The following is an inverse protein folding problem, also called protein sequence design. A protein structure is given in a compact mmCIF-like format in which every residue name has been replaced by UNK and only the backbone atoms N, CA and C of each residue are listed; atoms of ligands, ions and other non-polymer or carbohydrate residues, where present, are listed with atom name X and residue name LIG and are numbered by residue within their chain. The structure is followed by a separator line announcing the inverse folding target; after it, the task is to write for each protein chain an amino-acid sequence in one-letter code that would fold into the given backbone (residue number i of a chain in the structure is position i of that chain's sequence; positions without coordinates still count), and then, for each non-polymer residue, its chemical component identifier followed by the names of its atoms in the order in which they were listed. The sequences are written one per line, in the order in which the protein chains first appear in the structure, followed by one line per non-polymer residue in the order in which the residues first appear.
data_IF_657184346150
#
_entry.id   IF_657184346150
#
_cell.length_a   1.000
_cell.length_b   1.000
_cell.length_c   1.000
_cell.angle_alpha   90.00
_cell.angle_beta   90.00
_cell.angle_gamma   90.00
#
_symmetry.space_group_name_H-M   'P 1'
#
loop_
_entity.id
_entity.type
_entity.pdbx_description
1 polymer ?
#
# COMPACT_ATOMS: atom_id res chain seq x y z
N UNK A 1 57.34 -13.87 3.97
CA UNK A 1 56.72 -13.90 5.18
C UNK A 1 55.99 -13.52 5.72
N UNK A 2 55.19 -12.18 4.89
CA UNK A 2 54.69 -10.94 5.67
C UNK A 2 53.46 -11.87 6.69
N UNK A 3 53.70 -11.63 7.84
CA UNK A 3 53.06 -11.82 9.05
C UNK A 3 51.77 -10.79 9.28
N UNK A 4 50.61 -11.75 9.13
CA UNK A 4 49.24 -10.84 9.48
C UNK A 4 48.85 -10.15 10.92
N UNK A 5 49.37 -8.82 10.91
CA UNK A 5 48.48 -8.17 11.93
C UNK A 5 47.91 -8.52 12.89
N UNK A 6 47.84 -8.61 14.28
CA UNK A 6 47.13 -9.33 15.19
C UNK A 6 45.61 -8.42 15.06
N UNK A 7 44.63 -9.31 15.06
CA UNK A 7 43.34 -8.62 15.31
C UNK A 7 43.16 -8.17 16.55
N UNK A 8 42.56 -6.71 16.71
CA UNK A 8 42.36 -6.27 17.94
C UNK A 8 40.61 -6.26 18.02
N UNK A 9 40.08 -6.17 19.28
CA UNK A 9 38.87 -5.45 19.31
C UNK A 9 38.42 -3.98 19.68
N UNK A 10 38.03 -3.82 18.29
CA UNK A 10 37.41 -2.23 18.33
C UNK A 10 36.26 -1.96 19.59
N UNK A 11 35.19 -2.53 19.22
CA UNK A 11 34.33 -2.36 20.41
C UNK A 11 33.42 -3.51 20.79
N UNK A 12 32.94 -3.78 21.53
CA UNK A 12 31.36 -4.48 21.91
C UNK A 12 30.07 -3.97 21.49
N UNK A 13 29.49 -4.57 20.76
CA UNK A 13 28.14 -4.07 20.58
C UNK A 13 27.18 -4.99 21.13
N UNK A 14 25.68 -4.54 21.71
CA UNK A 14 25.23 -5.66 22.21
C UNK A 14 23.58 -5.41 21.64
N UNK A 15 22.92 -6.63 21.28
CA UNK A 15 21.98 -6.56 20.32
C UNK A 15 22.16 -6.37 18.87
N UNK A 16 23.22 -6.55 18.09
CA UNK A 16 23.43 -6.31 17.15
C UNK A 16 22.70 -7.09 16.34
N UNK A 17 22.12 -6.25 14.85
CA UNK A 17 21.19 -6.86 14.07
C UNK A 17 21.54 -6.87 12.96
N UNK A 18 22.18 -6.42 12.10
CA UNK A 18 22.82 -5.94 11.17
C UNK A 18 23.96 -5.18 11.00
N UNK A 19 24.94 -5.44 10.14
CA UNK A 19 26.18 -4.97 10.22
C UNK A 19 26.35 -4.68 8.30
N UNK A 20 27.01 -3.38 8.17
CA UNK A 20 27.33 -3.15 6.81
C UNK A 20 28.06 -2.49 6.31
N UNK A 21 29.24 -1.94 5.86
CA UNK A 21 30.57 -1.19 5.75
C UNK A 21 30.11 -0.56 4.03
N UNK A 22 30.22 0.35 3.92
CA UNK A 22 29.89 1.79 2.92
C UNK A 22 30.45 2.94 2.86
N UNK A 23 31.69 3.49 2.49
CA UNK A 23 32.41 4.33 2.97
C UNK A 23 32.27 4.81 4.51
N UNK A 24 32.19 3.99 5.34
CA UNK A 24 32.09 3.23 6.91
C UNK A 24 31.45 2.29 7.12
N UNK A 25 30.90 2.03 8.46
CA UNK A 25 30.55 1.30 8.87
C UNK A 25 29.30 1.28 10.04
N UNK A 26 28.06 0.93 9.39
CA UNK A 26 26.53 0.99 9.49
C UNK A 26 26.70 0.01 10.57
N UNK A 27 25.79 0.14 11.82
CA UNK A 27 25.96 -1.08 12.56
C UNK A 27 23.98 -0.50 13.14
N UNK A 28 23.48 -1.53 13.26
CA UNK A 28 21.85 -2.08 13.68
C UNK A 28 22.44 -2.92 15.13
N UNK A 29 22.00 -1.84 16.18
CA UNK A 29 21.54 -2.58 17.91
C UNK A 29 20.48 -2.20 17.99
N UNK A 30 19.46 -3.39 18.53
CA UNK A 30 18.08 -3.09 18.51
C UNK A 30 17.51 -2.30 17.77
N UNK A 31 17.01 -1.17 17.98
CA UNK A 31 16.03 -0.70 17.22
C UNK A 31 17.01 0.92 16.55
N UNK A 32 18.02 0.88 16.85
CA UNK A 32 18.91 2.05 16.85
C UNK A 32 20.01 1.63 15.63
N UNK A 33 20.59 2.92 14.55
CA UNK A 33 20.89 2.72 13.81
C UNK A 33 22.52 3.57 14.07
N UNK A 34 23.19 3.01 13.82
CA UNK A 34 24.65 4.17 13.96
C UNK A 34 25.60 3.33 12.89
N UNK A 35 25.97 4.74 12.18
CA UNK A 35 27.01 4.92 11.26
C UNK A 35 28.55 5.83 11.31
N UNK A 36 29.43 4.51 11.32
CA UNK A 36 30.43 5.51 11.77
C UNK A 36 31.35 5.90 10.47
N UNK A 37 31.83 6.65 9.89
CA UNK A 37 32.49 6.82 8.59
C UNK A 37 33.66 6.38 8.92
N UNK A 38 34.27 6.13 7.71
CA UNK A 38 35.78 5.94 7.31
C UNK A 38 36.82 7.03 7.35
N UNK A 39 36.29 8.12 7.69
CA UNK A 39 36.63 9.39 7.70
C UNK A 39 36.91 9.59 9.06
N UNK A 40 38.04 9.45 10.04
CA UNK A 40 38.22 9.74 11.27
C UNK A 40 37.72 11.36 11.95
N UNK A 41 37.93 12.09 10.92
CA UNK A 41 37.31 13.53 10.82
C UNK A 41 35.47 13.45 11.06
N UNK A 42 35.17 13.04 10.77
CA UNK A 42 33.66 13.16 10.45
C UNK A 42 33.20 12.13 11.52
N UNK A 43 31.34 12.99 12.01
CA UNK A 43 31.47 12.22 13.06
C UNK A 43 30.57 11.70 13.04
N UNK A 44 30.34 10.29 13.56
CA UNK A 44 29.23 8.88 13.95
C UNK A 44 27.93 10.11 14.03
N UNK A 45 27.03 9.34 13.72
CA UNK A 45 25.86 9.97 13.41
C UNK A 45 24.40 8.43 13.54
N UNK A 46 23.98 9.07 15.00
CA UNK A 46 23.15 7.85 15.71
C UNK A 46 21.87 8.15 15.21
N UNK A 47 21.00 7.46 14.85
CA UNK A 47 19.16 7.58 15.07
C UNK A 47 19.08 6.21 15.42
N UNK A 48 18.08 7.01 16.74
CA UNK A 48 17.54 5.89 17.36
C UNK A 48 16.06 6.04 17.28
N UNK A 49 15.74 4.68 17.63
CA UNK A 49 14.26 4.10 17.14
C UNK A 49 13.90 4.02 15.70
N UNK A 50 14.77 3.68 14.60
CA UNK A 50 14.25 4.14 13.39
C UNK A 50 14.04 2.75 12.97
N UNK A 51 14.39 1.46 13.09
CA UNK A 51 13.69 0.20 12.49
C UNK A 51 13.54 -0.64 13.92
N UNK A 52 12.88 -1.23 13.00
CA UNK A 52 11.66 -2.68 14.08
C UNK A 52 13.11 -3.17 15.21
N UNK A 53 13.10 -3.91 16.05
CA UNK A 53 14.28 -5.35 16.60
C UNK A 53 14.08 -5.94 15.96
N UNK A 54 14.73 -6.50 15.69
CA UNK A 54 15.27 -7.90 14.68
C UNK A 54 16.40 -8.05 13.67
N UNK A 55 16.22 -9.30 13.10
CA UNK A 55 17.99 -9.49 12.08
C UNK A 55 17.31 -8.50 11.18
N UNK A 56 18.46 -7.58 10.46
CA UNK A 56 18.57 -6.56 9.53
C UNK A 56 18.99 -7.41 8.08
N UNK A 57 18.59 -7.49 7.11
CA UNK A 57 19.81 -7.56 5.47
C UNK A 57 19.40 -6.24 5.10
N UNK A 58 20.61 -6.05 4.90
CA UNK A 58 21.59 -4.81 4.36
C UNK A 58 22.24 -4.73 2.96
N UNK A 59 21.33 -3.67 2.02
CA UNK A 59 22.22 -3.61 0.59
C UNK A 59 23.02 -2.81 0.33
N UNK A 60 24.44 -2.01 -0.02
CA UNK A 60 24.45 -0.92 -0.51
C UNK A 60 24.28 -0.94 -2.16
N UNK A 61 23.94 0.46 -2.34
CA UNK A 61 23.68 0.75 -3.62
C UNK A 61 23.83 2.35 -3.69
N UNK A 62 25.04 2.76 -4.41
CA UNK A 62 25.59 4.30 -4.79
C UNK A 62 26.04 4.54 -3.04
N UNK A 63 25.43 5.47 -2.56
CA UNK A 63 25.67 6.08 -1.58
C UNK A 63 24.66 5.48 -0.44
N UNK A 64 23.93 4.95 -0.70
CA UNK A 64 22.80 4.13 0.13
C UNK A 64 22.88 2.98 0.52
N UNK A 65 22.49 2.90 2.08
CA UNK A 65 22.39 1.28 2.78
C UNK A 65 21.03 1.01 2.80
N UNK A 66 20.47 0.27 2.12
CA UNK A 66 18.91 -0.36 2.20
C UNK A 66 18.76 -1.42 3.37
N UNK A 67 17.80 -0.83 4.20
CA UNK A 67 17.62 -1.78 5.73
C UNK A 67 16.10 -2.60 5.10
N UNK A 68 16.23 -4.00 5.17
CA UNK A 68 15.53 -4.54 5.20
C UNK A 68 14.53 -5.83 6.32
N UNK A 69 14.08 -6.34 6.94
CA UNK A 69 12.84 -5.60 6.26
C UNK A 69 12.11 -4.55 6.40
N UNK A 70 12.44 -3.41 7.41
CA UNK A 70 11.73 -2.03 7.37
C UNK A 70 11.96 -1.11 6.06
N UNK A 71 12.34 -1.37 4.96
CA UNK A 71 12.15 -1.24 3.87
C UNK A 71 12.79 0.49 3.72
N UNK A 72 13.82 0.97 4.13
CA UNK A 72 14.16 2.25 4.57
C UNK A 72 15.72 2.40 3.67
N UNK A 73 16.16 3.51 3.27
CA UNK A 73 17.41 3.88 2.80
C UNK A 73 18.23 4.86 3.69
N UNK A 74 19.10 4.52 4.04
CA UNK A 74 20.09 5.50 5.14
C UNK A 74 21.00 5.89 4.18
N UNK A 75 21.47 7.56 3.88
CA UNK A 75 22.06 7.93 2.98
C UNK A 75 23.79 8.10 3.94
N UNK A 76 24.45 7.58 3.21
CA UNK A 76 26.15 7.62 3.82
C UNK A 76 26.67 8.97 3.90
N UNK A 77 26.38 9.89 2.82
CA UNK A 77 26.27 10.94 2.60
C UNK A 77 26.00 12.05 3.41
N UNK A 78 24.83 12.07 3.69
CA UNK A 78 24.56 13.10 4.78
C UNK A 78 23.81 12.24 6.06
N UNK A 79 23.98 11.16 6.24
CA UNK A 79 23.43 10.11 7.25
C UNK A 79 21.33 10.35 7.17
N UNK A 80 20.72 10.97 6.46
CA UNK A 80 19.77 10.61 6.06
C UNK A 80 18.71 9.50 6.23
N UNK A 81 17.72 9.59 6.73
CA UNK A 81 16.69 7.71 6.37
C UNK A 81 15.81 8.37 5.57
N UNK A 82 15.37 7.95 4.31
CA UNK A 82 13.94 7.42 3.54
C UNK A 82 13.28 5.99 3.56
N UNK A 83 11.97 6.14 3.22
CA UNK A 83 11.32 5.18 3.09
C UNK A 83 11.29 4.88 1.57
N UNK A 84 11.83 3.59 1.80
CA UNK A 84 11.60 2.98 0.27
C UNK A 84 10.30 2.68 -0.39
N UNK A 85 9.04 2.39 0.33
CA UNK A 85 7.94 2.27 -0.23
C UNK A 85 6.96 3.45 -0.08
N UNK A 86 6.02 3.70 -0.64
CA UNK A 86 5.28 4.38 -1.07
C UNK A 86 3.93 4.48 0.15
N UNK A 87 3.74 5.66 1.00
CA UNK A 87 2.84 5.27 2.18
C UNK A 87 2.18 6.74 2.14
N UNK A 88 0.55 6.20 1.81
CA UNK A 88 -0.26 7.28 1.78
C UNK A 88 -1.44 7.13 2.70
N UNK A 89 -1.85 7.75 3.59
CA UNK A 89 -2.95 7.74 4.96
C UNK A 89 -3.56 8.80 4.70
N UNK A 90 -5.12 7.82 5.10
CA UNK A 90 -6.37 9.29 4.55
C UNK A 90 -6.15 10.51 6.13
N UNK A 91 -5.59 9.90 6.75
CA UNK A 91 -5.42 10.89 8.10
C UNK A 91 -7.27 11.68 8.48
N UNK A 92 -7.03 13.26 8.01
CA UNK A 92 -8.82 13.63 8.26
C UNK A 92 -9.46 13.91 6.67
N UNK A 93 -8.40 13.23 5.60
CA UNK A 93 -8.85 13.00 4.41
C UNK A 93 -10.35 12.15 4.29
N UNK A 94 -11.46 12.83 3.19
CA UNK A 94 -12.21 11.87 2.48
C UNK A 94 -11.25 11.03 2.03
N UNK A 95 -11.85 9.48 1.76
CA UNK A 95 -11.73 8.80 0.81
C UNK A 95 -13.24 7.69 0.31
N UNK A 96 -13.09 7.74 -0.55
CA UNK A 96 -14.43 7.26 -1.22
C UNK A 96 -14.09 6.16 -2.00
N UNK A 97 -14.95 4.87 -1.98
CA UNK A 97 -14.73 3.42 -2.98
C UNK A 97 -15.97 3.21 -3.97
N UNK A 98 -15.85 3.04 -4.81
CA UNK A 98 -16.89 2.97 -6.00
C UNK A 98 -16.82 2.12 -6.94
N UNK A 99 -17.18 1.28 -7.47
CA UNK A 99 -17.18 0.15 -7.94
C UNK A 99 -17.35 0.80 -9.30
N UNK A 100 -16.07 0.55 -10.63
CA UNK A 100 -16.02 0.98 -11.62
C UNK A 100 -15.86 -0.16 -13.07
N UNK A 101 -16.23 0.55 -13.99
CA UNK A 101 -15.64 -0.23 -15.37
C UNK A 101 -14.21 -0.39 -15.56
N UNK A 102 -13.78 -1.24 -16.59
CA UNK A 102 -12.82 -1.51 -16.95
C UNK A 102 -11.96 0.13 -16.99
N UNK A 103 -12.67 0.72 -18.01
CA UNK A 103 -11.81 1.83 -17.81
C UNK A 103 -12.03 3.29 -17.09
N UNK A 104 -12.42 2.23 -15.63
CA UNK A 104 -11.98 3.51 -14.30
C UNK A 104 -13.52 4.30 -13.84
N UNK A 105 -14.69 4.40 -15.16
CA UNK A 105 -16.15 5.02 -14.62
C UNK A 105 -16.76 4.09 -13.80
N UNK A 106 -16.70 5.03 -12.86
CA UNK A 106 -17.68 4.41 -11.41
C UNK A 106 -19.10 4.09 -12.07
N UNK A 107 -19.85 3.12 -11.54
CA UNK A 107 -21.19 2.76 -11.48
C UNK A 107 -21.93 3.65 -10.25
N UNK A 108 -23.21 4.01 -10.74
CA UNK A 108 -23.93 5.02 -9.99
C UNK A 108 -25.10 3.87 -10.05
N UNK A 109 -25.24 3.38 -8.06
CA UNK A 109 -26.68 2.67 -8.00
C UNK A 109 -27.12 3.22 -7.38
N UNK A 110 -28.41 3.48 -7.72
CA UNK A 110 -29.76 4.36 -6.54
C UNK A 110 -30.17 3.64 -6.10
N UNK A 111 -30.75 1.87 -6.14
CA UNK A 111 -31.11 1.11 -5.44
C UNK A 111 -30.51 -0.20 -5.47
N UNK A 112 -30.58 -0.68 -4.17
CA UNK A 112 -29.87 -2.04 -3.90
C UNK A 112 -31.35 -2.64 -3.51
N UNK A 113 -31.53 -4.04 -3.23
CA UNK A 113 -32.21 -5.25 -2.43
C UNK A 113 -32.14 -6.43 -3.05
N UNK A 114 -33.00 -7.58 -2.33
CA UNK A 114 -33.49 -8.94 -2.50
C UNK A 114 -33.95 -9.15 -4.26
N UNK A 115 -35.26 -8.04 -4.30
CA UNK A 115 -36.07 -8.13 -4.93
C UNK A 115 -35.78 -6.90 -6.50
N UNK A 116 -35.85 -6.92 -7.31
CA UNK A 116 -35.67 -6.03 -8.52
C UNK A 116 -36.68 -5.00 -8.15
N UNK A 117 -36.82 -4.07 -8.95
CA UNK A 117 -37.49 -2.53 -9.29
C UNK A 117 -38.94 -3.35 -10.07
N UNK A 118 -40.01 -3.08 -9.53
CA UNK A 118 -41.09 -3.66 -10.57
C UNK A 118 -41.19 -2.62 -12.28
N UNK A 119 -40.76 -1.30 -11.79
CA UNK A 119 -40.91 -0.31 -13.21
C UNK A 119 -39.78 0.49 -13.43
N UNK A 120 -38.53 -0.31 -14.11
CA UNK A 120 -37.20 -0.42 -13.95
C UNK A 120 -37.26 1.04 -15.08
N UNK A 121 -36.17 1.91 -15.24
CA UNK A 121 -36.06 2.70 -16.06
C UNK A 121 -34.99 2.10 -17.48
N UNK A 122 -34.81 2.38 -18.50
CA UNK A 122 -34.00 1.45 -19.44
C UNK A 122 -32.74 1.98 -19.14
N UNK A 123 -32.08 1.37 -18.84
CA UNK A 123 -30.36 1.60 -18.04
C UNK A 123 -30.17 1.92 -16.90
N UNK A 124 -30.90 1.47 -16.13
CA UNK A 124 -31.13 1.71 -14.44
C UNK A 124 -30.35 0.69 -13.89
N UNK A 125 -29.32 0.68 -13.03
CA UNK A 125 -28.22 -0.26 -12.10
C UNK A 125 -29.26 0.01 -11.15
N UNK A 126 -29.26 -1.77 -10.59
CA UNK A 126 -29.54 -2.31 -9.59
C UNK A 126 -28.77 -3.12 -8.93
N UNK A 127 -28.27 -3.20 -7.39
CA UNK A 127 -27.37 -3.71 -6.97
C UNK A 127 -28.38 -5.29 -6.11
N UNK A 128 -28.24 -6.09 -6.63
CA UNK A 128 -29.22 -7.52 -6.06
C UNK A 128 -28.31 -7.70 -4.78
N UNK A 129 -28.68 -7.68 -3.72
CA UNK A 129 -27.63 -8.45 -2.62
C UNK A 129 -28.83 -9.26 -1.80
N UNK A 130 -27.89 -10.48 -0.96
CA UNK A 130 -28.44 -11.07 -0.27
C UNK A 130 -28.78 -10.68 1.20
N UNK A 131 -27.36 -10.01 1.44
CA UNK A 131 -27.29 -8.98 2.67
C UNK A 131 -27.58 -7.76 2.49
N UNK A 132 -28.38 -6.99 2.70
CA UNK A 132 -29.21 -5.62 2.96
C UNK A 132 -28.40 -4.68 3.60
N UNK A 133 -27.38 -5.45 5.02
CA UNK A 133 -26.50 -4.56 5.84
C UNK A 133 -24.91 -4.44 5.26
N UNK A 134 -24.78 -5.61 4.03
CA UNK A 134 -23.55 -5.33 3.28
C UNK A 134 -23.40 -5.56 2.32
N UNK A 135 -24.12 -5.01 1.18
CA UNK A 135 -24.67 -4.89 -0.06
C UNK A 135 -23.77 -5.32 -0.83
N UNK A 136 -22.00 -4.97 -1.04
CA UNK A 136 -21.37 -4.97 -1.40
C UNK A 136 -19.96 -6.32 -1.24
N UNK A 137 -20.92 -7.28 -0.33
CA UNK A 137 -20.12 -8.89 -0.27
C UNK A 137 -20.26 -9.27 -1.68
N UNK A 138 -19.07 -10.43 -1.54
CA UNK A 138 -19.19 -11.61 -2.57
C UNK A 138 -20.82 -12.17 -3.45
N UNK A 139 -21.60 -12.30 -2.78
CA UNK A 139 -22.63 -12.67 -3.20
C UNK A 139 -23.88 -11.68 -3.86
N UNK A 140 -22.78 -10.10 -3.83
CA UNK A 140 -24.11 -9.48 -4.70
C UNK A 140 -23.38 -9.40 -6.18
N UNK A 141 -24.53 -9.03 -6.88
CA UNK A 141 -24.84 -8.74 -8.69
C UNK A 141 -25.45 -7.63 -8.87
N UNK A 142 -24.36 -7.16 -9.32
CA UNK A 142 -24.97 -5.46 -10.15
C UNK A 142 -25.56 -5.84 -11.37
N UNK A 143 -26.45 -5.13 -11.68
CA UNK A 143 -27.69 -5.29 -12.70
C UNK A 143 -27.99 -4.23 -13.67
N UNK A 144 -27.98 -4.45 -14.93
CA UNK A 144 -28.55 -2.80 -15.68
C UNK A 144 -29.74 -3.75 -16.48
N UNK A 145 -30.67 -2.61 -16.63
CA UNK A 145 -32.04 -3.27 -17.01
C UNK A 145 -32.05 -2.50 -18.56
N UNK A 146 -32.35 -3.92 -19.25
CA UNK A 146 -32.43 -3.33 -20.82
C UNK A 146 -33.95 -3.41 -21.03
N UNK A 147 -34.77 -2.50 -21.61
CA UNK A 147 -35.94 -1.64 -21.88
C UNK A 147 -35.91 -3.50 -23.45
N UNK A 148 -34.96 -2.92 -24.28
CA UNK A 148 -35.11 -3.68 -25.41
C UNK A 148 -35.34 -5.03 -25.02
N UNK A 149 -34.57 -5.79 -24.08
CA UNK A 149 -35.05 -7.38 -23.99
C UNK A 149 -35.95 -6.86 -22.61
N UNK A 150 -36.51 -6.26 -22.01
CA UNK A 150 -37.02 -6.27 -21.12
C UNK A 150 -36.60 -7.26 -19.62
N UNK A 151 -35.48 -6.95 -19.89
CA UNK A 151 -34.59 -8.30 -18.98
C UNK A 151 -33.29 -7.68 -18.07
N UNK A 152 -33.13 -7.68 -16.94
CA UNK A 152 -31.92 -7.27 -16.32
C UNK A 152 -30.96 -8.31 -16.65
N UNK A 153 -29.77 -7.79 -16.35
CA UNK A 153 -28.59 -8.16 -17.22
C UNK A 153 -27.49 -8.08 -15.91
N UNK A 154 -26.95 -9.08 -15.47
CA UNK A 154 -25.35 -8.93 -14.47
C UNK A 154 -24.11 -8.42 -15.31
N UNK A 155 -23.91 -7.25 -14.30
CA UNK A 155 -22.91 -6.67 -15.10
C UNK A 155 -20.97 -7.30 -14.23
N UNK A 156 -20.02 -7.45 -14.71
CA UNK A 156 -19.35 -7.98 -13.82
C UNK A 156 -18.81 -6.71 -12.99
N UNK A 157 -18.82 -7.22 -11.28
CA UNK A 157 -17.66 -6.20 -10.95
C UNK A 157 -16.86 -6.46 -10.12
N UNK A 158 -15.83 -6.34 -11.14
CA UNK A 158 -13.83 -6.81 -11.42
C UNK A 158 -13.13 -5.19 -10.60
N UNK A 159 -13.45 -4.45 -10.84
CA UNK A 159 -12.82 -2.84 -10.08
C UNK A 159 -13.63 -1.98 -9.17
N UNK A 160 -12.70 -1.41 -8.52
CA UNK A 160 -12.93 -0.02 -7.59
C UNK A 160 -11.92 0.61 -7.79
N UNK A 161 -12.80 1.84 -8.09
CA UNK A 161 -12.07 3.23 -7.83
C UNK A 161 -12.04 3.68 -6.01
N UNK A 162 -10.61 3.59 -5.95
CA UNK A 162 -10.40 4.16 -4.71
C UNK A 162 -10.12 5.63 -4.68
N UNK A 163 -10.92 6.92 -4.58
CA UNK A 163 -10.85 8.44 -4.57
C UNK A 163 -9.99 9.35 -3.62
N UNK A 164 -9.04 9.58 -3.05
CA UNK A 164 -8.78 10.80 -2.46
C UNK A 164 -7.85 11.33 -2.54
N UNK A 165 -7.45 12.58 -1.82
CA UNK A 165 -6.80 13.84 -2.40
C UNK A 165 -5.33 13.51 -2.60
N UNK A 166 -4.74 13.47 -3.18
CA UNK A 166 -3.38 13.37 -3.91
C UNK A 166 -2.68 11.45 -3.50
N UNK A 167 -3.97 11.03 -3.51
CA UNK A 167 -3.59 9.47 -3.61
C UNK A 167 -2.82 9.18 -4.71
N UNK A 168 -3.26 9.28 -5.70
CA UNK A 168 -2.48 8.76 -7.28
C UNK A 168 -1.21 9.47 -7.90
N UNK A 169 -0.46 10.53 -7.00
CA UNK A 169 0.17 11.02 -6.59
C UNK A 169 1.86 10.04 -6.46
N UNK A 170 1.67 8.81 -5.24
CA UNK A 170 2.46 8.33 -4.63
C UNK A 170 2.74 7.09 -5.50
N UNK A 171 1.76 6.48 -6.07
CA UNK A 171 1.65 5.05 -6.77
C UNK A 171 1.90 5.17 -8.38
N UNK A 172 1.85 3.77 -9.22
CA UNK A 172 1.94 4.02 -10.37
C UNK A 172 1.30 2.75 -11.02
N UNK A 173 0.63 2.79 -11.96
CA UNK A 173 0.19 1.64 -12.73
C UNK A 173 1.24 0.54 -12.42
N UNK A 174 0.22 -0.80 -12.12
CA UNK A 174 1.19 -2.27 -11.79
C UNK A 174 1.97 -2.30 -10.58
N UNK A 175 1.81 -0.96 -9.70
CA UNK A 175 2.51 -1.36 -8.38
C UNK A 175 1.58 -2.24 -7.61
N UNK A 176 2.07 -3.00 -6.95
CA UNK A 176 1.40 -3.70 -5.47
C UNK A 176 1.21 -2.90 -4.29
N UNK A 177 0.23 -2.68 -4.04
CA UNK A 177 -0.16 -1.84 -2.82
C UNK A 177 -1.14 -2.93 -1.26
N UNK A 178 -0.91 -2.33 -0.24
CA UNK A 178 -1.61 -3.14 0.67
C UNK A 178 -1.95 -2.25 1.07
N UNK A 179 -3.70 -2.31 1.23
CA UNK A 179 -4.83 -1.37 1.35
C UNK A 179 -5.59 -2.15 2.90
N UNK A 180 -5.39 -1.14 3.67
CA UNK A 180 -5.96 -1.22 5.31
C UNK A 180 -6.50 -0.37 5.84
N UNK A 181 -7.91 -1.03 6.15
CA UNK A 181 -8.52 0.10 6.94
C UNK A 181 -9.77 0.73 6.43
N UNK A 182 -10.42 0.39 5.11
CA UNK A 182 -11.25 0.75 4.51
C UNK A 182 -12.23 -0.06 5.20
N UNK A 183 -13.21 0.51 6.12
CA UNK A 183 -14.33 0.36 6.18
C UNK A 183 -15.07 0.21 5.58
N UNK A 184 -15.89 -1.05 5.33
CA UNK A 184 -17.35 -0.90 4.68
C UNK A 184 -18.83 0.00 5.95
N UNK A 185 -18.04 0.82 6.22
CA UNK A 185 -19.31 1.51 7.30
C UNK A 185 -19.96 2.68 6.54
N UNK A 186 -19.82 3.12 5.49
CA UNK A 186 -20.55 3.74 5.02
C UNK A 186 -21.57 3.35 4.27
N UNK A 187 -22.77 3.05 4.73
CA UNK A 187 -24.00 2.61 4.12
C UNK A 187 -23.46 1.85 2.66
N UNK A 188 -23.74 0.34 3.47
CA UNK A 188 -23.59 -0.33 2.24
C UNK A 188 -22.99 -0.44 0.63
N UNK A 189 -22.31 0.56 0.47
CA UNK A 189 -21.76 0.95 -1.07
C UNK A 189 -20.35 0.72 -1.08
N UNK A 190 -20.00 0.56 -0.86
CA UNK A 190 -18.28 0.11 -0.13
C UNK A 190 -17.61 -1.19 -1.19
N UNK A 191 -17.32 -1.14 -2.01
CA UNK A 191 -16.72 -2.63 -2.57
C UNK A 191 -16.00 -2.94 -1.34
N UNK A 192 -15.04 -4.51 -1.08
CA UNK A 192 -14.30 -4.77 -0.07
C UNK A 192 -13.00 -4.56 -0.72
N UNK A 193 -11.84 -3.94 -0.27
CA UNK A 193 -10.66 -3.48 -0.96
C UNK A 193 -9.87 -4.20 -0.04
N UNK A 194 -9.75 -4.36 0.92
CA UNK A 194 -8.45 -4.54 2.00
C UNK A 194 -7.84 -5.73 1.44
N UNK A 195 -6.80 -5.30 2.08
CA UNK A 195 -5.41 -6.72 1.85
C UNK A 195 -4.50 -6.42 0.52
N UNK A 196 -4.15 -7.02 -0.13
CA UNK A 196 -2.66 -7.03 -1.16
C UNK A 196 -3.29 -6.42 -2.72
N UNK A 197 -3.14 -5.29 -3.27
CA UNK A 197 -4.07 -4.98 -4.30
C UNK A 197 -2.98 -4.84 -5.31
N UNK A 198 -3.65 -4.90 -6.84
CA UNK A 198 -2.28 -4.30 -8.35
C UNK A 198 -3.07 -3.44 -8.42
N UNK A 199 -2.12 -1.91 -8.45
CA UNK A 199 -3.22 -0.97 -9.14
C UNK A 199 -3.15 -0.86 -10.39
N UNK A 200 -4.08 -1.11 -11.44
CA UNK A 200 -4.37 -0.95 -12.55
C UNK A 200 -4.19 -0.04 -14.00
N UNK A 201 -4.62 1.11 -12.83
CA UNK A 201 -4.83 2.35 -13.41
C UNK A 201 -4.72 3.74 -12.37
N UNK A 202 -4.33 4.63 -12.98
CA UNK A 202 -3.88 5.77 -11.70
C UNK A 202 -4.42 7.09 -12.12
N UNK A 203 -5.01 7.68 -11.53
CA UNK A 203 -4.98 9.20 -12.19
C UNK A 203 -4.33 10.12 -10.22
N UNK A 204 -4.67 11.68 -10.44
CA UNK A 204 -4.28 12.51 -9.63
C UNK A 204 -4.54 12.22 -8.09
N UNK A 205 -5.79 11.66 -8.18
CA UNK A 205 -6.70 12.02 -6.80
C UNK A 205 -7.28 10.48 -6.60
N UNK A 206 -6.68 9.22 -7.09
CA UNK A 206 -7.22 7.97 -7.45
C UNK A 206 -6.54 6.90 -7.53
N UNK A 207 -7.00 5.43 -7.37
CA UNK A 207 -6.47 4.26 -7.88
C UNK A 207 -7.42 3.58 -8.67
N UNK A 208 -7.10 2.93 -9.25
CA UNK A 208 -8.00 1.48 -9.89
C UNK A 208 -7.40 0.26 -9.25
N UNK A 209 -8.26 -0.06 -8.37
CA UNK A 209 -7.92 -1.59 -7.76
C UNK A 209 -9.05 -2.87 -8.27
N UNK A 210 -8.35 -4.18 -8.55
CA UNK A 210 -9.52 -4.45 -8.68
C UNK A 210 -10.44 -5.16 -7.43
N UNK A 211 -11.15 -5.27 -7.20
CA UNK A 211 -12.34 -5.85 -6.67
C UNK A 211 -12.68 -7.42 -6.69
N UNK A 212 -12.03 -8.15 -6.07
CA UNK A 212 -12.98 -9.39 -6.40
C UNK A 212 -14.08 -9.57 -4.78
N UNK A 213 -15.04 -9.95 -5.56
CA UNK A 213 -16.20 -11.03 -4.82
C UNK A 213 -15.47 -11.96 -4.11
N UNK A 214 -15.80 -11.98 -2.87
CA UNK A 214 -14.79 -13.22 -1.97
C UNK A 214 -16.10 -13.59 -1.91
#
# INVERSE_FOLDING_TARGET
LSTRTPRRKLRALTGLNGMYHLNGLLTVCGRDITYTPDDAAAPAVTKQDAVTDGRKSLVGIGTKILIFPDKLAFDTADGSITALGALWTAASKSVTFAPCDAAGKTYQVEEFGRDEPAEPADGQLFLKVEDADHPWRYDSTLEMYSKNSGNWAAIPLEYCRITAAGLGKLFRQWDTVTVQGAAAEAAGQSPEVNGDQIVYDVGEDWLRVRCTPQ
#
